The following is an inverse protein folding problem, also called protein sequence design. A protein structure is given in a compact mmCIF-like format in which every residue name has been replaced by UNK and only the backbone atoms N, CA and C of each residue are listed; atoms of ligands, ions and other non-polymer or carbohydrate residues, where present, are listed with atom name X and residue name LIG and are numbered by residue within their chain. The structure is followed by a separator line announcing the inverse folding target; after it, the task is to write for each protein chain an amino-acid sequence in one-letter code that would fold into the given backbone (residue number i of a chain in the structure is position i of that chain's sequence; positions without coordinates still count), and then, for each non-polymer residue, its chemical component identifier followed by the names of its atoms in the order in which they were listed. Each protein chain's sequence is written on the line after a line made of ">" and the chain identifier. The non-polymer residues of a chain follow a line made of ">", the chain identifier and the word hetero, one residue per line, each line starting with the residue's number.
data_IF_635435840249
#
_entry.id   IF_635435840249
#
_cell.length_a   1.000
_cell.length_b   1.000
_cell.length_c   1.000
_cell.angle_alpha   90.00
_cell.angle_beta   90.00
_cell.angle_gamma   90.00
#
_symmetry.space_group_name_H-M   'P 1'
#
loop_
_entity.id
_entity.type
_entity.pdbx_description
1 polymer ?
2 non-polymer ?
3 non-polymer ?
4 non-polymer ?
5 water ?
#
# COMPACT_ATOMS: atom_id res chain seq x y z
N UNK A 17 0.29 -29.94 1.11
CA UNK A 17 1.42 -29.92 0.14
C UNK A 17 1.51 -28.54 -0.52
N UNK A 18 0.75 -28.28 -1.58
CA UNK A 18 0.86 -27.01 -2.31
C UNK A 18 0.09 -25.86 -1.64
N UNK A 20 -2.43 -22.72 -1.76
CA UNK A 20 -3.58 -22.56 -2.64
C UNK A 20 -3.53 -21.24 -3.41
N UNK A 21 -2.54 -21.09 -4.29
CA UNK A 21 -2.32 -19.80 -4.94
C UNK A 21 -3.51 -19.34 -5.81
N UNK A 22 -4.12 -20.26 -6.55
CA UNK A 22 -5.16 -19.86 -7.52
C UNK A 22 -6.35 -19.26 -6.76
N UNK A 23 -6.77 -19.97 -5.72
CA UNK A 23 -7.82 -19.49 -4.82
C UNK A 23 -7.41 -18.18 -4.16
N UNK A 24 -6.16 -18.08 -3.70
CA UNK A 24 -5.67 -16.86 -3.05
C UNK A 24 -5.90 -15.64 -3.91
N UNK A 25 -5.67 -15.78 -5.22
CA UNK A 25 -5.82 -14.66 -6.17
C UNK A 25 -7.25 -14.14 -6.30
N UNK A 26 -8.23 -14.95 -5.94
CA UNK A 26 -9.64 -14.62 -6.19
C UNK A 26 -10.22 -13.73 -5.10
N UNK A 27 -9.70 -12.50 -5.02
CA UNK A 27 -10.19 -11.46 -4.15
C UNK A 27 -10.24 -10.17 -4.95
N UNK A 28 -11.17 -9.26 -4.61
CA UNK A 28 -11.44 -8.06 -5.41
C UNK A 28 -10.23 -7.19 -5.72
N UNK A 29 -9.36 -6.96 -4.74
CA UNK A 29 -8.22 -6.05 -4.97
C UNK A 29 -7.26 -6.58 -6.03
N UNK A 30 -7.28 -7.89 -6.26
CA UNK A 30 -6.39 -8.53 -7.22
C UNK A 30 -7.11 -8.89 -8.54
N UNK A 31 -8.40 -8.58 -8.61
CA UNK A 31 -9.26 -9.14 -9.66
C UNK A 31 -8.97 -8.61 -11.07
N UNK A 32 -8.28 -7.48 -11.20
CA UNK A 32 -8.03 -6.91 -12.51
C UNK A 32 -6.62 -7.17 -13.04
N UNK A 33 -5.80 -7.91 -12.29
CA UNK A 33 -4.49 -8.29 -12.79
C UNK A 33 -4.66 -9.19 -14.03
N UNK A 34 -3.80 -9.00 -15.03
CA UNK A 34 -3.77 -9.90 -16.19
C UNK A 34 -3.27 -11.29 -15.75
N UNK A 35 -3.50 -12.32 -16.55
CA UNK A 35 -2.97 -13.65 -16.23
C UNK A 35 -1.43 -13.59 -16.05
N UNK A 36 -0.72 -12.85 -16.91
CA UNK A 36 0.73 -12.63 -16.71
C UNK A 36 1.02 -12.07 -15.32
N UNK A 37 0.30 -11.01 -14.95
CA UNK A 37 0.51 -10.37 -13.65
C UNK A 37 0.20 -11.31 -12.47
N UNK A 38 -0.87 -12.09 -12.60
CA UNK A 38 -1.22 -13.05 -11.57
C UNK A 38 -0.14 -14.10 -11.37
N UNK A 39 0.45 -14.58 -12.47
CA UNK A 39 1.50 -15.59 -12.34
C UNK A 39 2.80 -14.98 -11.79
N UNK A 40 3.12 -13.76 -12.21
CA UNK A 40 4.28 -13.06 -11.66
C UNK A 40 4.09 -12.72 -10.17
N UNK A 41 2.90 -12.28 -9.78
CA UNK A 41 2.62 -11.99 -8.40
C UNK A 41 2.77 -13.26 -7.55
N UNK A 42 2.31 -14.39 -8.08
CA UNK A 42 2.41 -15.68 -7.38
C UNK A 42 3.87 -16.08 -7.12
N UNK A 43 4.73 -15.93 -8.13
CA UNK A 43 6.15 -16.21 -7.92
C UNK A 43 6.77 -15.32 -6.85
N UNK A 45 5.23 -13.75 -4.43
CA UNK A 45 4.63 -14.01 -3.13
C UNK A 45 5.24 -15.29 -2.52
N UNK A 46 5.50 -16.30 -3.37
CA UNK A 46 6.19 -17.52 -2.96
C UNK A 46 7.60 -17.21 -2.43
N UNK A 47 8.30 -16.33 -3.13
CA UNK A 47 9.64 -15.91 -2.68
C UNK A 47 9.56 -15.13 -1.37
N UNK A 48 8.56 -14.27 -1.27
CA UNK A 48 8.31 -13.52 -0.03
C UNK A 48 8.23 -14.47 1.16
N UNK A 49 7.42 -15.51 1.02
CA UNK A 49 7.22 -16.46 2.12
C UNK A 49 8.48 -17.28 2.42
N UNK A 50 9.35 -17.47 1.42
CA UNK A 50 10.65 -18.09 1.64
C UNK A 50 11.55 -17.20 2.46
N UNK A 51 11.46 -15.89 2.24
CA UNK A 51 12.40 -14.92 2.80
C UNK A 51 11.90 -14.25 4.08
N UNK A 52 10.60 -14.22 4.30
CA UNK A 52 10.07 -13.51 5.48
C UNK A 52 9.09 -14.40 6.26
N UNK A 53 8.95 -14.14 7.54
CA UNK A 53 7.98 -14.88 8.35
C UNK A 53 6.77 -14.02 8.60
N UNK A 54 5.61 -14.65 8.55
CA UNK A 54 4.37 -14.07 9.00
C UNK A 54 4.14 -14.61 10.40
N UNK A 55 4.16 -13.75 11.41
CA UNK A 55 4.07 -14.22 12.80
C UNK A 55 2.70 -13.85 13.34
N UNK A 56 1.85 -14.85 13.50
CA UNK A 56 0.50 -14.65 14.00
C UNK A 56 0.55 -14.70 15.50
N UNK A 57 -0.06 -13.72 16.15
CA UNK A 57 0.09 -13.56 17.58
C UNK A 57 -1.21 -13.72 18.34
N UNK A 58 -1.08 -13.92 19.65
CA UNK A 58 -2.19 -13.91 20.61
C UNK A 58 -3.24 -14.96 20.28
N UNK A 59 -2.81 -16.13 19.82
CA UNK A 59 -3.72 -17.19 19.44
C UNK A 59 -4.25 -17.15 18.01
N UNK A 60 -3.93 -16.12 17.26
CA UNK A 60 -4.38 -16.08 15.88
C UNK A 60 -3.78 -17.25 15.09
N UNK A 61 -4.60 -17.90 14.28
CA UNK A 61 -4.19 -18.97 13.38
C UNK A 61 -4.50 -18.57 11.94
N UNK A 62 -3.48 -18.50 11.12
CA UNK A 62 -3.62 -18.15 9.72
C UNK A 62 -3.50 -19.42 8.88
N UNK A 63 -4.49 -19.67 8.02
CA UNK A 63 -4.44 -20.80 7.08
C UNK A 63 -3.47 -20.55 5.93
N UNK A 64 -3.11 -21.60 5.20
CA UNK A 64 -2.33 -21.38 4.00
C UNK A 64 -2.96 -20.36 3.06
N UNK A 65 -4.28 -20.40 2.91
CA UNK A 65 -4.96 -19.39 2.07
C UNK A 65 -4.71 -17.99 2.57
N UNK A 66 -4.84 -17.79 3.88
CA UNK A 66 -4.62 -16.47 4.46
C UNK A 66 -3.17 -16.00 4.25
N UNK A 67 -2.23 -16.92 4.49
CA UNK A 67 -0.80 -16.65 4.35
C UNK A 67 -0.47 -16.25 2.92
N UNK A 68 -1.05 -16.99 1.96
CA UNK A 68 -0.86 -16.73 0.53
C UNK A 68 -1.36 -15.34 0.14
N UNK A 69 -2.56 -15.02 0.62
CA UNK A 69 -3.14 -13.72 0.34
C UNK A 69 -2.35 -12.57 0.95
N UNK A 70 -1.91 -12.75 2.19
CA UNK A 70 -1.12 -11.71 2.82
C UNK A 70 0.18 -11.46 2.01
N UNK A 71 0.85 -12.54 1.61
CA UNK A 71 2.06 -12.41 0.77
C UNK A 71 1.81 -11.66 -0.52
N UNK A 73 -0.57 -9.51 -1.10
CA UNK A 73 -0.78 -8.07 -0.84
C UNK A 73 0.50 -7.30 -0.61
N UNK A 74 1.47 -7.93 0.05
CA UNK A 74 2.76 -7.29 0.27
C UNK A 74 3.47 -7.09 -1.07
N UNK A 75 3.31 -8.07 -1.96
CA UNK A 75 3.99 -8.03 -3.24
C UNK A 75 3.35 -7.12 -4.29
N UNK A 76 2.07 -6.84 -4.15
CA UNK A 76 1.36 -6.03 -5.14
C UNK A 76 2.02 -4.67 -5.40
N UNK A 77 2.32 -3.89 -4.34
CA UNK A 77 2.91 -2.58 -4.68
C UNK A 77 4.29 -2.69 -5.28
N UNK A 78 4.98 -3.82 -5.08
CA UNK A 78 6.33 -3.96 -5.63
C UNK A 78 6.37 -4.95 -6.82
N UNK A 79 5.21 -5.22 -7.42
CA UNK A 79 5.13 -6.17 -8.52
C UNK A 79 6.11 -5.84 -9.66
N UNK A 80 6.23 -4.56 -10.01
CA UNK A 80 7.13 -4.11 -11.04
C UNK A 80 8.37 -3.41 -10.50
N UNK A 81 8.60 -3.44 -9.20
CA UNK A 81 9.80 -2.89 -8.60
C UNK A 81 10.76 -4.00 -8.18
N UNK A 82 10.23 -5.09 -7.64
CA UNK A 82 11.04 -6.22 -7.20
C UNK A 82 10.99 -6.44 -5.69
N UNK A 83 11.15 -7.69 -5.29
CA UNK A 83 11.07 -8.05 -3.89
C UNK A 83 12.11 -7.34 -3.01
N UNK A 84 13.20 -6.87 -3.61
CA UNK A 84 14.27 -6.23 -2.82
C UNK A 84 13.82 -4.89 -2.25
N UNK A 85 12.76 -4.30 -2.82
CA UNK A 85 12.19 -3.09 -2.27
C UNK A 85 11.52 -3.30 -0.89
N UNK A 86 11.30 -4.56 -0.52
CA UNK A 86 10.84 -4.94 0.81
C UNK A 86 11.95 -5.39 1.78
N UNK A 87 13.23 -5.07 1.46
CA UNK A 87 14.40 -5.44 2.27
C UNK A 87 14.46 -4.73 3.62
N UNK A 88 13.59 -3.77 3.85
CA UNK A 88 13.62 -3.05 5.10
C UNK A 88 12.97 -3.77 6.28
N UNK A 89 12.53 -5.02 6.07
CA UNK A 89 11.96 -5.84 7.16
C UNK A 89 12.13 -7.32 6.86
N UNK A 90 12.23 -8.11 7.93
CA UNK A 90 12.43 -9.57 7.85
C UNK A 90 11.17 -10.34 8.25
N UNK A 91 10.30 -9.69 9.03
CA UNK A 91 9.13 -10.33 9.65
C UNK A 91 7.93 -9.42 9.57
N UNK A 92 6.75 -10.03 9.62
CA UNK A 92 5.50 -9.32 9.75
C UNK A 92 4.79 -9.87 11.01
N UNK A 93 4.43 -8.99 11.91
CA UNK A 93 3.69 -9.38 13.13
C UNK A 93 2.20 -9.10 12.90
N UNK A 94 1.37 -10.12 13.12
CA UNK A 94 -0.05 -10.01 12.89
C UNK A 94 -0.84 -10.32 14.14
N UNK A 95 -1.50 -9.28 14.62
CA UNK A 95 -2.37 -9.34 15.78
C UNK A 95 -3.78 -9.70 15.32
N UNK A 96 -4.59 -10.30 16.20
CA UNK A 96 -5.97 -10.54 15.79
C UNK A 96 -6.72 -9.27 15.40
N UNK A 97 -6.48 -8.20 16.14
CA UNK A 97 -7.33 -7.03 16.07
C UNK A 97 -6.55 -5.74 16.26
N UNK A 98 -7.12 -4.62 15.80
CA UNK A 98 -6.50 -3.33 16.05
C UNK A 98 -6.46 -3.02 17.54
N UNK A 99 -5.52 -2.18 17.95
CA UNK A 99 -5.34 -1.80 19.35
C UNK A 99 -6.35 -0.74 19.80
N UNK A 110 -4.71 7.37 15.05
CA UNK A 110 -3.37 7.21 14.46
C UNK A 110 -2.40 8.29 14.91
N UNK A 111 -2.57 8.75 16.17
CA UNK A 111 -1.69 9.76 16.78
C UNK A 111 -0.34 9.14 17.09
N UNK A 112 -0.36 7.99 17.78
CA UNK A 112 0.87 7.21 18.03
C UNK A 112 1.37 6.55 16.73
N UNK A 113 0.46 6.15 15.83
CA UNK A 113 0.87 5.54 14.54
C UNK A 113 1.88 6.43 13.81
N UNK A 114 1.46 7.67 13.55
CA UNK A 114 2.30 8.62 12.78
C UNK A 114 3.57 9.04 13.55
N UNK A 115 3.47 9.14 14.88
CA UNK A 115 4.65 9.35 15.74
C UNK A 115 5.67 8.24 15.51
N UNK A 116 5.20 6.98 15.56
CA UNK A 116 6.05 5.81 15.22
C UNK A 116 6.62 5.92 13.80
N UNK A 117 5.77 6.30 12.83
CA UNK A 117 6.18 6.38 11.41
C UNK A 117 7.41 7.29 11.19
N UNK A 118 7.40 8.47 11.83
CA UNK A 118 8.43 9.48 11.60
C UNK A 118 9.65 9.37 12.56
N UNK A 119 9.85 8.22 13.19
CA UNK A 119 10.98 8.01 14.12
C UNK A 119 12.31 7.92 13.39
N UNK A 125 12.95 1.35 11.95
CA UNK A 125 12.80 1.50 10.50
C UNK A 125 13.14 0.18 9.79
N UNK A 126 13.98 -0.63 10.44
CA UNK A 126 14.19 -2.04 10.09
C UNK A 126 13.17 -2.94 10.81
N UNK A 127 12.24 -2.30 11.51
CA UNK A 127 11.39 -3.01 12.45
C UNK A 127 10.45 -3.84 11.64
N UNK A 128 9.85 -4.86 12.26
CA UNK A 128 8.85 -5.64 11.55
C UNK A 128 7.68 -4.75 11.13
N UNK A 129 7.03 -5.12 10.06
CA UNK A 129 5.75 -4.53 9.72
C UNK A 129 4.69 -5.14 10.69
N UNK A 130 3.85 -4.29 11.22
CA UNK A 130 2.82 -4.71 12.18
C UNK A 130 1.45 -4.52 11.54
N UNK A 131 0.67 -5.58 11.55
CA UNK A 131 -0.67 -5.61 10.98
C UNK A 131 -1.64 -6.25 11.99
N UNK A 132 -2.93 -6.19 11.65
CA UNK A 132 -3.92 -7.01 12.34
C UNK A 132 -4.86 -7.64 11.34
N UNK A 133 -5.40 -8.77 11.73
CA UNK A 133 -6.16 -9.63 10.86
C UNK A 133 -7.50 -9.02 10.39
N UNK A 134 -8.17 -8.31 11.27
CA UNK A 134 -9.45 -7.65 10.94
C UNK A 134 -9.23 -6.69 9.77
N UNK A 135 -8.19 -5.86 9.86
CA UNK A 135 -7.89 -4.91 8.80
C UNK A 135 -7.32 -5.58 7.54
N UNK A 136 -6.57 -6.66 7.68
CA UNK A 136 -6.09 -7.43 6.51
C UNK A 136 -7.29 -7.91 5.71
N UNK A 137 -8.27 -8.51 6.38
CA UNK A 137 -9.47 -9.00 5.70
C UNK A 137 -10.19 -7.93 4.91
N UNK A 138 -10.37 -6.75 5.50
CA UNK A 138 -10.79 -5.58 4.72
C UNK A 138 -9.88 -5.26 3.53
N UNK A 139 -8.59 -5.48 3.67
CA UNK A 139 -7.65 -5.17 2.60
C UNK A 139 -7.83 -6.03 1.32
N UNK A 140 -8.62 -7.11 1.40
CA UNK A 140 -8.92 -7.96 0.25
C UNK A 140 -9.92 -7.33 -0.73
N UNK A 141 -10.86 -6.53 -0.20
CA UNK A 141 -11.88 -5.87 -1.02
C UNK A 141 -11.32 -4.71 -1.85
N UNK A 142 -12.16 -4.11 -2.69
CA UNK A 142 -11.72 -2.97 -3.53
C UNK A 142 -12.36 -1.65 -3.05
N UNK A 143 -12.16 -1.33 -1.77
CA UNK A 143 -12.87 -0.22 -1.12
C UNK A 143 -12.10 1.11 -1.01
N UNK A 144 -10.82 1.13 -1.33
CA UNK A 144 -10.00 2.27 -0.97
C UNK A 144 -9.07 1.95 0.19
N UNK A 145 -9.49 1.07 1.11
CA UNK A 145 -8.68 0.80 2.30
C UNK A 145 -7.79 -0.42 2.10
N UNK A 146 -6.50 -0.30 2.40
CA UNK A 146 -5.60 -1.45 2.31
C UNK A 146 -4.42 -1.25 3.25
N UNK A 147 -4.49 -1.87 4.41
CA UNK A 147 -3.49 -1.69 5.45
C UNK A 147 -2.11 -2.19 5.01
N UNK A 148 -2.10 -3.27 4.24
CA UNK A 148 -0.81 -3.85 3.78
C UNK A 148 -0.09 -2.88 2.86
N UNK A 149 -0.82 -2.37 1.87
CA UNK A 149 -0.28 -1.36 0.97
C UNK A 149 0.15 -0.10 1.71
N UNK A 150 -0.64 0.32 2.70
CA UNK A 150 -0.30 1.46 3.58
C UNK A 150 1.08 1.25 4.22
N UNK A 151 1.28 0.11 4.87
CA UNK A 151 2.53 -0.16 5.57
C UNK A 151 3.71 -0.34 4.60
N UNK A 152 3.46 -0.98 3.46
CA UNK A 152 4.49 -1.06 2.41
C UNK A 152 4.91 0.33 1.97
N UNK A 153 3.94 1.21 1.74
CA UNK A 153 4.25 2.58 1.35
C UNK A 153 5.20 3.26 2.33
N UNK A 154 4.96 3.08 3.63
CA UNK A 154 5.87 3.66 4.60
C UNK A 154 7.29 3.08 4.42
N UNK A 155 7.40 1.78 4.19
CA UNK A 155 8.73 1.18 3.94
C UNK A 155 9.40 1.70 2.65
N UNK A 156 8.59 1.99 1.62
CA UNK A 156 9.15 2.55 0.40
C UNK A 156 9.64 3.96 0.63
N UNK A 157 8.91 4.74 1.44
CA UNK A 157 9.25 6.12 1.81
C UNK A 157 10.60 6.15 2.53
N UNK A 158 10.83 5.18 3.42
CA UNK A 158 12.08 5.14 4.21
C UNK A 158 13.16 4.20 3.69
N UNK A 159 13.01 3.71 2.48
CA UNK A 159 13.98 2.75 1.96
C UNK A 159 15.35 3.38 1.77
N UNK A 160 15.41 4.66 1.41
CA UNK A 160 16.67 5.42 1.30
C UNK A 160 17.49 5.42 2.60
N UNK A 161 16.86 5.06 3.71
CA UNK A 161 17.41 5.27 5.03
C UNK A 161 16.97 6.64 5.51
N UNK A 162 16.21 7.37 4.70
CA UNK A 162 15.76 8.72 5.09
C UNK A 162 14.58 8.61 6.05
N UNK A 163 14.29 9.68 6.78
CA UNK A 163 13.10 9.76 7.60
C UNK A 163 11.88 9.80 6.68
N UNK A 164 10.77 9.27 7.15
CA UNK A 164 9.52 9.23 6.38
C UNK A 164 9.08 10.65 5.98
N UNK A 165 9.01 10.96 4.69
CA UNK A 165 8.68 12.31 4.23
C UNK A 165 7.56 12.36 3.20
N UNK A 166 6.93 11.23 2.92
CA UNK A 166 6.04 11.13 1.78
C UNK A 166 6.73 11.04 0.42
N UNK A 167 8.06 10.92 0.39
CA UNK A 167 8.82 10.80 -0.85
C UNK A 167 9.63 9.49 -0.83
N UNK A 168 9.28 8.55 -1.69
CA UNK A 168 10.04 7.34 -1.80
C UNK A 168 11.32 7.56 -2.63
N UNK A 169 12.04 6.49 -2.88
CA UNK A 169 13.30 6.56 -3.60
C UNK A 169 13.09 6.93 -5.06
N UNK A 170 13.36 8.20 -5.36
CA UNK A 170 13.20 8.75 -6.69
C UNK A 170 14.47 9.61 -7.03
N UNK A 171 14.69 9.92 -8.32
CA UNK A 171 15.86 10.74 -8.65
C UNK A 171 15.79 12.11 -8.00
N UNK A 172 16.96 12.64 -7.63
CA UNK A 172 17.02 13.88 -6.85
C UNK A 172 16.29 15.02 -7.54
N UNK A 173 16.44 15.14 -8.86
CA UNK A 173 15.82 16.24 -9.59
C UNK A 173 14.30 16.24 -9.55
N UNK A 174 13.69 15.11 -9.19
CA UNK A 174 12.24 15.02 -9.08
C UNK A 174 11.65 15.34 -7.69
N UNK A 175 12.51 15.48 -6.69
CA UNK A 175 12.03 15.57 -5.31
C UNK A 175 11.24 16.83 -5.04
N UNK A 176 11.75 17.95 -5.55
CA UNK A 176 11.06 19.21 -5.39
C UNK A 176 9.65 19.16 -5.97
N UNK A 177 9.53 18.63 -7.18
CA UNK A 177 8.25 18.56 -7.87
C UNK A 177 7.31 17.55 -7.22
N UNK A 178 7.87 16.42 -6.79
CA UNK A 178 7.09 15.43 -6.03
C UNK A 178 6.52 16.07 -4.76
N UNK A 179 7.38 16.72 -3.97
CA UNK A 179 6.90 17.34 -2.74
C UNK A 179 5.88 18.43 -3.01
N UNK A 180 6.08 19.18 -4.08
CA UNK A 180 5.12 20.18 -4.48
C UNK A 180 3.75 19.56 -4.71
N UNK A 181 3.71 18.48 -5.50
CA UNK A 181 2.42 17.87 -5.90
C UNK A 181 1.77 17.16 -4.73
N UNK A 182 2.60 16.57 -3.85
CA UNK A 182 2.12 15.87 -2.67
C UNK A 182 1.49 16.85 -1.70
N UNK A 183 2.20 17.92 -1.38
CA UNK A 183 1.69 18.95 -0.48
C UNK A 183 0.45 19.68 -1.01
N UNK A 184 0.40 19.88 -2.31
CA UNK A 184 -0.80 20.48 -2.93
C UNK A 184 -2.00 19.55 -2.78
N UNK A 185 -1.77 18.25 -2.92
CA UNK A 185 -2.85 17.27 -2.76
C UNK A 185 -3.32 17.23 -1.32
N UNK A 187 -3.23 19.71 0.91
CA UNK A 187 -4.04 20.90 1.12
C UNK A 187 -5.40 20.80 0.43
N UNK A 188 -5.42 20.22 -0.76
CA UNK A 188 -6.68 19.96 -1.48
C UNK A 188 -7.60 19.03 -0.68
N UNK A 189 -7.04 18.00 -0.04
CA UNK A 189 -7.80 17.10 0.83
C UNK A 189 -8.30 17.88 2.05
N UNK A 190 -7.45 18.69 2.66
CA UNK A 190 -7.91 19.50 3.79
C UNK A 190 -9.04 20.45 3.39
N UNK A 191 -8.94 21.04 2.20
CA UNK A 191 -9.99 21.96 1.72
C UNK A 191 -11.32 21.24 1.60
N UNK A 192 -11.30 20.04 1.07
CA UNK A 192 -12.51 19.23 0.98
C UNK A 192 -13.04 18.88 2.36
N UNK A 193 -12.16 18.53 3.28
CA UNK A 193 -12.62 18.23 4.64
C UNK A 193 -13.31 19.45 5.23
N UNK A 194 -12.73 20.62 5.03
CA UNK A 194 -13.29 21.84 5.58
C UNK A 194 -14.66 22.16 4.95
N UNK A 195 -14.86 21.77 3.70
CA UNK A 195 -16.09 22.07 2.96
C UNK A 195 -17.22 21.06 3.20
N UNK A 196 -16.93 19.77 3.04
CA UNK A 196 -17.98 18.74 3.11
C UNK A 196 -18.00 17.94 4.41
N UNK A 197 -16.99 18.06 5.26
CA UNK A 197 -16.87 17.24 6.48
C UNK A 197 -16.02 15.98 6.27
N UNK A 198 -15.44 15.44 7.36
CA UNK A 198 -14.61 14.25 7.25
C UNK A 198 -15.32 13.03 6.67
N UNK A 199 -16.54 12.74 7.14
CA UNK A 199 -17.29 11.57 6.71
C UNK A 199 -17.50 11.50 5.19
N UNK A 200 -17.81 12.64 4.57
CA UNK A 200 -18.11 12.67 3.14
C UNK A 200 -16.90 12.91 2.23
N UNK A 201 -15.73 13.13 2.80
CA UNK A 201 -14.56 13.46 1.99
C UNK A 201 -14.13 12.32 1.02
N UNK A 202 -13.77 12.69 -0.21
CA UNK A 202 -13.42 11.74 -1.29
C UNK A 202 -12.22 10.85 -0.95
N UNK A 203 -11.20 11.45 -0.35
CA UNK A 203 -10.01 10.71 0.11
C UNK A 203 -10.05 10.75 1.63
N UNK A 204 -9.85 9.60 2.25
CA UNK A 204 -9.79 9.53 3.70
C UNK A 204 -9.02 10.71 4.30
N UNK A 205 -9.62 11.34 5.31
CA UNK A 205 -9.11 12.55 5.96
C UNK A 205 -7.74 12.35 6.60
N UNK A 206 -7.45 11.11 6.95
CA UNK A 206 -6.13 10.81 7.50
C UNK A 206 -4.96 11.23 6.56
N UNK A 207 -5.15 11.15 5.25
CA UNK A 207 -4.16 11.65 4.25
C UNK A 207 -3.68 13.10 4.51
N UNK A 208 -4.50 13.96 5.12
CA UNK A 208 -4.09 15.34 5.34
C UNK A 208 -3.23 15.48 6.61
N UNK A 209 -3.04 14.39 7.34
CA UNK A 209 -2.28 14.39 8.60
C UNK A 209 -0.87 14.96 8.46
N UNK A 210 -0.15 14.44 7.47
CA UNK A 210 1.25 14.75 7.26
C UNK A 210 1.69 14.08 5.96
N UNK A 211 2.82 14.52 5.38
CA UNK A 211 3.16 14.03 4.04
C UNK A 211 3.40 12.52 4.01
N UNK A 212 4.01 11.95 5.04
CA UNK A 212 4.23 10.50 5.05
C UNK A 212 2.90 9.76 5.00
N UNK A 213 1.92 10.23 5.77
CA UNK A 213 0.60 9.58 5.78
C UNK A 213 -0.12 9.85 4.47
N UNK A 214 0.08 11.04 3.90
CA UNK A 214 -0.53 11.32 2.59
C UNK A 214 -0.04 10.33 1.54
N UNK A 215 1.26 10.09 1.49
CA UNK A 215 1.79 9.12 0.51
C UNK A 215 1.19 7.71 0.73
N UNK A 216 1.14 7.27 1.99
CA UNK A 216 0.64 5.93 2.32
C UNK A 216 -0.83 5.76 2.04
N UNK A 217 -1.64 6.75 2.42
CA UNK A 217 -3.10 6.69 2.14
C UNK A 217 -3.35 6.76 0.65
N UNK A 218 -2.71 7.69 -0.05
CA UNK A 218 -2.93 7.76 -1.51
C UNK A 218 -2.43 6.49 -2.20
N UNK A 219 -1.40 5.84 -1.64
CA UNK A 219 -0.96 4.54 -2.19
C UNK A 219 -2.08 3.50 -2.02
N UNK A 220 -2.78 3.52 -0.90
CA UNK A 220 -3.94 2.64 -0.72
C UNK A 220 -4.96 2.89 -1.85
N UNK A 221 -5.27 4.16 -2.14
CA UNK A 221 -6.23 4.48 -3.23
C UNK A 221 -5.71 4.07 -4.59
N UNK A 222 -4.40 4.25 -4.78
CA UNK A 222 -3.77 3.94 -6.07
C UNK A 222 -4.09 2.50 -6.48
N UNK A 223 -3.95 1.57 -5.54
CA UNK A 223 -4.20 0.17 -5.77
C UNK A 223 -5.65 -0.32 -5.54
N UNK A 224 -6.39 0.30 -4.62
CA UNK A 224 -7.72 -0.22 -4.25
C UNK A 224 -8.87 0.61 -4.82
N UNK A 225 -8.64 1.91 -5.05
CA UNK A 225 -9.67 2.79 -5.63
C UNK A 225 -9.08 3.88 -6.54
N UNK A 226 -8.37 3.47 -7.63
CA UNK A 226 -7.69 4.43 -8.49
C UNK A 226 -8.65 5.43 -9.13
N UNK A 227 -9.89 5.00 -9.37
CA UNK A 227 -10.93 5.90 -9.90
C UNK A 227 -11.15 7.19 -9.07
N UNK A 228 -10.81 7.17 -7.78
CA UNK A 228 -10.92 8.38 -6.92
C UNK A 228 -9.67 9.25 -6.92
N UNK A 229 -8.55 8.63 -7.28
CA UNK A 229 -7.26 9.30 -7.25
C UNK A 229 -7.02 9.98 -8.60
N UNK A 230 -6.98 9.19 -9.67
CA UNK A 230 -6.50 9.67 -10.98
C UNK A 230 -7.15 10.99 -11.46
N UNK A 231 -8.49 11.05 -11.45
CA UNK A 231 -9.16 12.31 -11.88
C UNK A 231 -8.90 13.49 -10.95
N UNK A 232 -8.65 13.21 -9.69
CA UNK A 232 -8.64 14.24 -8.68
C UNK A 232 -7.26 14.88 -8.55
N UNK A 233 -6.21 14.07 -8.73
CA UNK A 233 -4.82 14.56 -8.64
C UNK A 233 -4.02 14.05 -9.84
N UNK A 234 -4.28 14.61 -11.02
CA UNK A 234 -3.69 14.06 -12.24
C UNK A 234 -2.16 14.09 -12.28
N UNK A 235 -1.55 15.17 -11.78
CA UNK A 235 -0.09 15.29 -11.78
C UNK A 235 0.55 14.26 -10.81
N UNK A 236 0.02 14.21 -9.59
CA UNK A 236 0.50 13.26 -8.62
C UNK A 236 0.27 11.80 -9.08
N UNK A 237 -0.91 11.55 -9.67
CA UNK A 237 -1.24 10.25 -10.23
C UNK A 237 -0.15 9.82 -11.21
N UNK A 238 0.23 10.71 -12.12
CA UNK A 238 1.26 10.41 -13.12
C UNK A 238 2.57 10.05 -12.38
N UNK A 239 2.90 10.79 -11.32
CA UNK A 239 4.12 10.50 -10.57
C UNK A 239 4.04 9.12 -9.93
N UNK A 240 2.89 8.76 -9.37
CA UNK A 240 2.74 7.43 -8.78
C UNK A 240 2.87 6.32 -9.83
N UNK A 241 2.23 6.49 -10.98
CA UNK A 241 2.34 5.52 -12.07
C UNK A 241 3.80 5.29 -12.45
N UNK A 242 4.57 6.36 -12.53
CA UNK A 242 5.98 6.26 -12.93
C UNK A 242 6.82 5.67 -11.81
N UNK A 243 6.46 5.97 -10.55
CA UNK A 243 7.22 5.41 -9.42
C UNK A 243 6.89 3.93 -9.25
N UNK A 244 5.62 3.58 -9.17
CA UNK A 244 5.21 2.16 -9.00
C UNK A 244 5.37 1.31 -10.29
N UNK A 245 5.52 1.97 -11.44
CA UNK A 245 5.63 1.29 -12.76
C UNK A 245 4.39 0.41 -13.06
N UNK A 246 3.24 0.90 -12.65
CA UNK A 246 1.96 0.22 -12.81
C UNK A 246 0.92 1.32 -13.06
N UNK A 247 -0.15 0.97 -13.75
CA UNK A 247 -1.28 1.88 -14.00
C UNK A 247 -2.57 1.11 -13.68
N UNK A 248 -3.04 1.21 -12.43
CA UNK A 248 -4.15 0.34 -12.04
C UNK A 248 -5.47 0.69 -12.70
N UNK A 249 -5.58 1.93 -13.15
CA UNK A 249 -6.80 2.41 -13.78
C UNK A 249 -6.89 1.83 -15.17
N UNK A 250 -5.78 1.88 -15.91
CA UNK A 250 -5.67 1.29 -17.24
C UNK A 250 -5.88 -0.22 -17.21
N UNK A 251 -5.45 -0.84 -16.12
CA UNK A 251 -5.58 -2.27 -15.92
C UNK A 251 -7.07 -2.66 -15.79
N UNK A 252 -7.87 -1.77 -15.21
CA UNK A 252 -9.32 -1.95 -15.18
C UNK A 252 -9.99 -1.81 -16.55
N UNK A 253 -9.20 -1.77 -17.62
CA UNK A 253 -9.72 -1.58 -18.99
C UNK A 253 -9.75 -2.90 -19.79
N UNK A 254 -8.72 -3.74 -19.63
CA UNK A 254 -8.73 -5.09 -20.24
C UNK A 254 -8.63 -6.15 -19.16
#
# INVERSE_FOLDING_TARGET
>A
GXXFKWPWKADDESGNAEXPWEQALAIPVLAHLSSTEQHKLTQXAARFLQQKRLVALQGLELTPLHQARIAXLFCLPVLELGIEWLDGFHEVLIYPAPFIVDDEWEDDIGLVHNQRVVQSGQSWQQGPVVLNWLDIQDSFDASGFNLVVHEVAHKLDTRNGDRASGVPLIPLREVAGWEHDLHAAXNNIQDEIDLVGESAASIDAYAATDPAECFAVLSEYFFSAPELFAPRFPALWQRFCHFYRQDPLARRRENGLQDEGDRRIVH
#
